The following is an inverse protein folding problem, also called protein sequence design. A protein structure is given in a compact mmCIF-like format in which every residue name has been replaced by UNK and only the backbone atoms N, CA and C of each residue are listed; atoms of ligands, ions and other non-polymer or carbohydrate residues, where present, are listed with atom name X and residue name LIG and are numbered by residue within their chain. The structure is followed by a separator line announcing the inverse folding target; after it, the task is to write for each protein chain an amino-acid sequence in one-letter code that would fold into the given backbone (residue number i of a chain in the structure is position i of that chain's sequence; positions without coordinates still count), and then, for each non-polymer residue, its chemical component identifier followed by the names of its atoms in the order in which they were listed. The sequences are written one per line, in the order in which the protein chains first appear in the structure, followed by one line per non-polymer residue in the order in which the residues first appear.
data_IF_014666044394
#
_entry.id   IF_014666044394
#
_cell.length_a   1.000
_cell.length_b   1.000
_cell.length_c   1.000
_cell.angle_alpha   90.00
_cell.angle_beta   90.00
_cell.angle_gamma   90.00
#
_symmetry.space_group_name_H-M   'P 1'
#
loop_
_entity.id
_entity.type
_entity.pdbx_description
1 polymer ?
#
# COMPACT_ATOMS: atom_id res chain seq x y z
N UNK A 1 0.61 22.66 9.60
CA UNK A 1 0.78 21.43 10.58
C UNK A 1 0.73 20.24 9.94
N UNK A 2 1.41 19.33 10.32
CA UNK A 2 1.81 17.89 9.61
C UNK A 2 0.74 17.78 10.17
N UNK A 3 0.05 16.61 8.40
CA UNK A 3 -0.89 15.70 8.37
C UNK A 3 -0.69 14.73 8.84
N UNK A 4 -1.93 14.25 9.66
CA UNK A 4 -1.32 13.21 10.40
C UNK A 4 -1.60 12.00 9.68
N UNK A 5 -0.64 10.51 9.32
CA UNK A 5 -1.52 9.26 8.57
C UNK A 5 -0.92 8.39 9.57
N UNK A 6 -3.00 7.85 9.25
CA UNK A 6 -3.07 6.59 10.13
C UNK A 6 -2.88 5.60 9.26
N UNK A 7 -3.02 4.23 9.88
CA UNK A 7 -3.36 3.41 9.40
C UNK A 7 -4.66 2.78 9.41
N UNK A 8 -5.72 2.27 8.17
CA UNK A 8 -6.96 2.10 8.75
C UNK A 8 -6.94 0.84 8.94
N UNK A 9 -7.66 0.50 10.33
CA UNK A 9 -7.78 -0.22 11.48
C UNK A 9 -9.00 -1.29 11.17
N UNK A 10 -10.07 -0.66 10.97
CA UNK A 10 -11.23 -1.36 10.25
C UNK A 10 -11.14 -1.92 9.35
N UNK A 11 -11.54 -3.10 9.06
CA UNK A 11 -11.56 -4.20 8.28
C UNK A 11 -12.96 -3.74 6.76
N UNK A 12 -13.91 -3.57 7.28
CA UNK A 12 -15.01 -2.88 6.91
C UNK A 12 -14.41 -1.30 5.93
N UNK A 13 -13.99 -0.69 6.98
CA UNK A 13 -13.97 0.64 6.21
C UNK A 13 -12.32 0.67 4.83
N UNK A 14 -11.36 -0.35 5.87
CA UNK A 14 -10.44 -0.79 4.41
C UNK A 14 -11.04 -1.32 2.97
N UNK A 15 -12.33 -2.29 3.20
CA UNK A 15 -12.84 -2.80 1.85
C UNK A 15 -13.23 -1.75 1.28
N UNK A 16 -14.27 -0.81 1.78
CA UNK A 16 -14.58 0.79 1.32
C UNK A 16 -13.66 1.29 0.39
N UNK A 17 -12.49 1.37 1.09
CA UNK A 17 -11.43 2.58 0.41
C UNK A 17 -10.64 1.71 -0.99
N UNK A 18 -10.81 0.35 -0.40
CA UNK A 18 -10.25 -0.43 -2.01
C UNK A 18 -11.13 -0.45 -3.13
N UNK A 19 -12.93 -0.51 -2.64
CA UNK A 19 -13.59 -0.48 -3.72
C UNK A 19 -13.88 0.85 -4.19
N UNK A 20 -13.51 1.98 -3.35
CA UNK A 20 -13.68 3.65 -4.07
C UNK A 20 -11.98 3.86 -4.69
N UNK A 21 -11.23 3.04 -4.56
CA UNK A 21 -9.80 3.13 -5.63
C UNK A 21 -10.16 2.35 -6.99
N UNK A 22 -10.73 1.22 -6.25
CA UNK A 22 -10.70 0.68 -7.56
C UNK A 22 -11.86 1.26 -9.17
N UNK A 23 -12.66 1.40 -8.25
CA UNK A 23 -14.63 1.82 -9.06
C UNK A 23 -14.85 3.37 -9.22
N UNK A 24 -14.04 4.52 -8.46
CA UNK A 24 -14.43 5.46 -8.82
C UNK A 24 -13.33 6.54 -9.21
N UNK A 25 -11.98 5.49 -10.05
CA UNK A 25 -11.19 6.13 -10.96
C UNK A 25 -10.97 6.13 -11.92
N UNK A 26 -10.45 6.97 -13.15
CA UNK A 26 -10.54 6.39 -14.27
C UNK A 26 -9.63 5.39 -14.34
N UNK A 27 -8.50 5.18 -13.72
CA UNK A 27 -6.83 4.26 -13.66
C UNK A 27 -7.57 3.58 -12.27
N UNK A 28 -8.44 2.97 -11.86
CA UNK A 28 -8.82 2.61 -10.45
C UNK A 28 -7.84 1.67 -10.30
N UNK A 29 -8.12 1.10 -11.34
CA UNK A 29 -7.33 -0.45 -10.82
C UNK A 29 -5.55 -0.49 -11.03
N UNK A 30 -5.34 0.61 -11.53
CA UNK A 30 -3.97 1.03 -11.28
C UNK A 30 -3.50 1.56 -9.74
N UNK A 31 -4.58 1.90 -9.19
CA UNK A 31 -4.29 3.42 -8.14
C UNK A 31 -4.34 2.04 -6.78
N UNK A 32 -5.47 1.03 -6.95
CA UNK A 32 -5.81 -0.25 -6.12
C UNK A 32 -4.76 -1.19 -5.86
N UNK A 33 -4.32 -1.73 -7.06
CA UNK A 33 -3.34 -2.11 -6.93
C UNK A 33 -1.78 -1.52 -6.33
N UNK A 34 -1.28 -0.97 -6.98
CA UNK A 34 -0.54 0.26 -6.39
C UNK A 34 -0.81 -0.09 -4.32
N UNK A 35 -2.22 0.49 -3.74
CA UNK A 35 -2.58 0.21 -2.43
C UNK A 35 -2.24 -1.11 -1.87
N UNK A 36 -2.83 -2.61 -2.77
CA UNK A 36 -2.16 -3.86 -2.45
C UNK A 36 -1.16 -4.21 -2.16
N UNK A 37 -0.05 -3.83 -3.35
CA UNK A 37 1.74 -4.23 -3.03
C UNK A 37 1.86 -3.32 -1.72
N UNK A 38 1.79 -2.41 -1.88
CA UNK A 38 2.41 -1.61 -0.93
C UNK A 38 1.70 -2.29 0.70
N UNK A 39 0.54 -2.28 0.45
CA UNK A 39 -0.01 -3.11 2.15
C UNK A 39 0.76 -4.83 2.26
N UNK A 40 0.85 -5.18 0.92
CA UNK A 40 1.57 -6.54 1.28
C UNK A 40 2.90 -6.58 1.54
N UNK A 41 3.49 -5.51 1.21
CA UNK A 41 5.02 -5.61 1.17
C UNK A 41 5.76 -4.85 1.95
N UNK A 42 4.87 -3.95 2.24
CA UNK A 42 4.96 -2.52 3.27
C UNK A 42 6.65 -1.55 3.02
N UNK A 43 6.30 -1.24 1.12
CA UNK A 43 7.22 -0.77 0.45
C UNK A 43 6.81 0.47 0.97
N UNK A 44 7.66 1.72 1.41
CA UNK A 44 7.28 3.40 0.51
C UNK A 44 6.99 3.70 -0.33
N UNK A 45 5.92 4.26 -0.88
CA UNK A 45 5.94 4.33 -1.98
C UNK A 45 6.39 4.67 -2.86
N UNK A 46 7.79 5.63 -2.68
CA UNK A 46 8.74 5.49 -3.61
C UNK A 46 9.36 4.53 -4.19
N UNK A 47 9.04 2.95 -3.66
CA UNK A 47 9.91 1.97 -4.17
C UNK A 47 8.70 0.87 -4.72
N UNK A 48 7.47 1.35 -4.38
CA UNK A 48 6.44 0.90 -5.05
C UNK A 48 6.19 1.37 -6.48
N UNK A 49 5.81 2.45 -6.22
CA UNK A 49 5.70 3.14 -7.56
C UNK A 49 6.57 2.99 -9.12
N UNK A 50 8.09 2.83 -8.06
CA UNK A 50 9.20 2.74 -9.00
C UNK A 50 9.41 0.88 -9.27
N UNK A 51 8.80 0.01 -8.95
CA UNK A 51 8.88 -1.43 -9.14
C UNK A 51 8.61 -0.98 -10.85
N UNK A 52 9.71 -2.07 -11.46
CA UNK A 52 9.41 -2.51 -12.62
C UNK A 52 8.37 -3.99 -13.07
N UNK A 53 8.15 -4.28 -13.92
CA UNK A 53 7.23 -5.68 -14.50
C UNK A 53 8.07 -6.71 -14.38
N UNK A 54 9.46 -6.34 -14.75
CA UNK A 54 10.26 -7.35 -14.73
C UNK A 54 10.61 -8.09 -13.17
N UNK A 55 10.18 -6.64 -12.59
CA UNK A 55 10.88 -7.28 -10.95
C UNK A 55 9.78 -8.14 -10.19
N UNK A 56 8.75 -7.95 -10.91
CA UNK A 56 7.33 -9.05 -10.30
C UNK A 56 6.89 -9.79 -11.25
N UNK A 57 7.33 -9.86 -12.56
CA UNK A 57 6.65 -11.19 -13.39
C UNK A 57 7.98 -11.71 -14.27
N UNK A 58 7.80 -12.71 -14.37
CA UNK A 58 8.78 -13.94 -15.25
C UNK A 58 8.75 -13.61 -17.00
N UNK A 59 9.29 -13.99 -17.66
CA UNK A 59 9.42 -14.28 -18.90
C UNK A 59 8.21 -14.56 -19.42
N UNK A 60 7.71 -15.94 -18.64
CA UNK A 60 6.30 -16.33 -18.98
C UNK A 60 4.70 -15.73 -18.34
N UNK A 61 5.36 -14.35 -17.89
CA UNK A 61 4.05 -13.40 -17.78
C UNK A 61 3.89 -14.03 -16.85
N UNK A 62 4.03 -14.79 -15.78
CA UNK A 62 3.42 -15.36 -14.37
C UNK A 62 4.09 -14.59 -13.02
N UNK A 63 3.84 -13.88 -12.10
CA UNK A 63 4.23 -13.38 -10.84
C UNK A 63 5.26 -14.22 -9.93
N UNK A 64 6.73 -14.01 -10.05
CA UNK A 64 7.58 -14.21 -9.24
C UNK A 64 7.23 -14.01 -7.63
N UNK A 65 7.68 -15.81 -7.13
CA UNK A 65 7.45 -15.62 -5.42
C UNK A 65 8.08 -14.73 -4.82
N UNK A 66 9.43 -14.08 -5.21
CA UNK A 66 10.30 -12.78 -4.90
C UNK A 66 10.73 -12.25 -5.85
N UNK A 67 10.72 -11.00 -5.02
CA UNK A 67 11.37 -9.78 -6.23
C UNK A 67 12.57 -8.86 -5.45
N UNK A 68 13.53 -8.45 -5.84
CA UNK A 68 15.10 -7.98 -5.35
C UNK A 68 14.75 -6.87 -6.13
N UNK A 69 14.88 -5.63 -4.68
CA UNK A 69 15.14 -4.42 -5.33
C UNK A 69 15.77 -3.93 -4.07
N UNK A 70 16.02 -2.28 -4.47
CA UNK A 70 17.05 -1.49 -3.85
C UNK A 70 16.23 -0.18 -3.31
N UNK A 71 16.21 -0.32 -2.02
CA UNK A 71 15.32 0.55 -1.16
C UNK A 71 15.85 2.29 -0.97
N UNK A 72 15.21 2.68 -1.84
CA UNK A 72 15.49 3.94 -2.26
C UNK A 72 16.02 4.98 -1.57
N UNK A 73 15.53 4.64 0.14
CA UNK A 73 15.72 6.09 1.15
C UNK A 73 17.04 5.18 2.08
N UNK A 74 17.54 3.81 2.01
CA UNK A 74 18.31 3.48 2.55
C UNK A 74 19.24 3.16 1.60
N UNK A 75 19.14 2.60 0.56
CA UNK A 75 20.01 1.98 -0.12
C UNK A 75 20.38 0.80 0.28
N UNK A 76 19.46 -0.10 0.93
CA UNK A 76 19.71 -1.49 1.40
C UNK A 76 18.51 -2.65 0.44
N UNK A 77 19.16 -3.61 -0.10
CA UNK A 77 18.86 -4.66 -0.51
C UNK A 77 17.40 -5.31 0.13
N UNK A 78 16.16 -5.08 -0.06
CA UNK A 78 14.97 -6.10 -0.06
C UNK A 78 14.23 -6.54 -0.77
N UNK A 79 13.98 -8.14 -0.24
CA UNK A 79 13.22 -8.92 -0.94
C UNK A 79 12.20 -9.02 -0.64
N UNK A 80 11.51 -9.20 -1.24
CA UNK A 80 9.80 -9.21 -1.24
C UNK A 80 9.09 -10.40 -1.31
N UNK A 81 8.05 -10.55 -1.01
CA UNK A 81 7.61 -11.96 -0.73
C UNK A 81 6.39 -11.65 -1.69
N UNK A 82 5.85 -12.23 -3.15
CA UNK A 82 4.85 -11.44 -4.02
C UNK A 82 3.68 -12.51 -3.88
N UNK A 83 3.30 -13.61 -3.18
CA UNK A 83 2.00 -14.52 -2.96
C UNK A 83 0.98 -13.65 -2.79
N UNK A 84 1.30 -12.88 -1.16
CA UNK A 84 0.04 -12.81 -0.31
C UNK A 84 -0.85 -11.66 -1.90
N UNK A 85 0.00 -10.66 -2.62
CA UNK A 85 -0.77 -9.67 -3.76
C UNK A 85 -0.43 -10.33 -5.14
N UNK A 86 -0.64 -11.55 -5.22
CA UNK A 86 -0.20 -12.35 -6.30
C UNK A 86 -1.52 -12.19 -7.03
N UNK A 87 -2.76 -12.37 -6.84
CA UNK A 87 -3.51 -12.52 -7.26
C UNK A 87 -4.31 -11.30 -8.38
N UNK A 88 -3.80 -9.89 -7.09
CA UNK A 88 -3.76 -8.41 -7.85
C UNK A 88 -3.08 -8.29 -8.53
N UNK A 89 -2.02 -8.93 -9.12
CA UNK A 89 -0.92 -8.58 -9.83
C UNK A 89 -1.54 -9.33 -11.01
N UNK A 90 -1.87 -10.90 -11.16
CA UNK A 90 -2.66 -11.27 -12.36
C UNK A 90 -3.50 -10.41 -12.66
N UNK A 91 -4.73 -9.92 -11.98
CA UNK A 91 -5.64 -9.09 -12.70
C UNK A 91 -5.39 -7.72 -13.28
N UNK A 92 -4.44 -7.01 -12.38
CA UNK A 92 -3.96 -5.95 -13.09
C UNK A 92 -3.13 -5.89 -14.39
N UNK A 93 -2.49 -6.80 -14.59
CA UNK A 93 -1.55 -7.34 -15.62
C UNK A 93 -2.57 -7.53 -16.80
N UNK A 94 -3.69 -8.67 -16.77
CA UNK A 94 -4.90 -8.84 -17.59
C UNK A 94 -5.69 -7.22 -18.09
N UNK A 95 -5.48 -6.54 -16.79
CA UNK A 95 -6.29 -4.99 -16.75
C UNK A 95 -5.05 -4.32 -17.93
N UNK A 96 -3.88 -4.24 -18.02
CA UNK A 96 -3.39 -3.52 -18.75
C UNK A 96 -3.41 -3.89 -19.79
N UNK A 97 -3.22 -4.88 -20.37
CA UNK A 97 -3.39 -5.71 -21.40
C UNK A 97 -4.73 -5.33 -22.10
N UNK A 98 -5.69 -5.44 -21.77
CA UNK A 98 -6.80 -5.25 -22.03
C UNK A 98 -7.30 -3.37 -22.18
N UNK A 99 -6.34 -2.37 -21.63
CA UNK A 99 -6.38 -1.20 -21.53
C UNK A 99 -5.75 -1.18 -22.95
N UNK A 100 -5.00 -1.59 -23.46
CA UNK A 100 -3.44 -1.10 -24.52
C UNK A 100 -4.63 -1.78 -25.94
N UNK A 101 -5.56 -2.84 -25.52
CA UNK A 101 -6.08 -3.03 -26.76
C UNK A 101 -7.29 -1.63 -27.01
N UNK A 102 -7.52 -1.87 -26.39
CA UNK A 102 -8.47 -0.21 -26.20
C UNK A 102 -8.39 0.86 -26.67
N UNK A 103 -7.09 1.28 -26.01
CA UNK A 103 -6.45 2.44 -26.66
C UNK A 103 -5.33 2.29 -26.86
N UNK A 104 -4.92 1.86 -28.54
CA UNK A 104 -3.99 1.49 -29.18
C UNK A 104 -2.92 2.33 -29.29
N UNK A 105 -2.59 3.55 -29.30
CA UNK A 105 -2.01 4.73 -29.05
C UNK A 105 -1.45 5.07 -27.35
N UNK A 106 -2.04 4.44 -26.22
CA UNK A 106 -1.53 4.46 -25.13
C UNK A 106 -0.25 3.29 -24.70
N UNK A 107 0.93 3.34 -24.42
CA UNK A 107 1.80 2.37 -24.80
C UNK A 107 2.17 2.04 -23.21
N UNK A 108 1.32 1.39 -22.47
CA UNK A 108 0.89 1.39 -20.76
C UNK A 108 1.59 -0.50 -20.93
N UNK A 109 0.84 -1.30 -21.96
CA UNK A 109 1.07 -2.44 -21.51
C UNK A 109 3.02 -2.47 -21.99
N UNK A 110 3.69 -1.75 -23.03
CA UNK A 110 4.92 -1.96 -23.29
C UNK A 110 5.78 -1.22 -22.30
N UNK A 111 5.48 -0.26 -21.46
CA UNK A 111 6.08 0.05 -20.50
C UNK A 111 6.62 -0.21 -19.65
N UNK A 112 8.40 -0.34 -19.47
CA UNK A 112 8.79 -1.27 -18.41
C UNK A 112 8.12 -0.66 -16.89
N UNK A 113 7.47 -0.32 -16.87
CA UNK A 113 7.15 0.02 -15.28
C UNK A 113 5.57 -0.57 -14.79
N UNK A 114 5.91 -1.25 -13.71
CA UNK A 114 4.82 -1.56 -13.38
C UNK A 114 3.63 -0.97 -13.43
N UNK A 115 3.49 0.67 -12.70
CA UNK A 115 2.68 1.45 -12.44
C UNK A 115 2.95 2.53 -13.40
N UNK A 116 2.93 2.61 -14.46
CA UNK A 116 3.24 3.83 -15.63
C UNK A 116 2.27 5.09 -15.39
N UNK A 117 2.83 5.61 -15.69
CA UNK A 117 1.73 7.52 -16.34
C UNK A 117 1.55 7.06 -17.75
N UNK A 118 0.36 6.98 -17.43
CA UNK A 118 -1.20 6.63 -18.39
C UNK A 118 -0.81 8.09 -19.54
N UNK A 119 0.15 9.39 -19.16
CA UNK A 119 0.24 10.58 -19.66
C UNK A 119 1.70 10.17 -20.37
N UNK A 120 2.38 9.89 -19.77
CA UNK A 120 4.08 9.46 -20.24
C UNK A 120 4.05 7.99 -19.87
N UNK A 121 3.88 7.19 -20.67
CA UNK A 121 4.35 5.67 -20.19
C UNK A 121 5.88 4.68 -20.57
N UNK A 122 6.65 5.94 -20.61
CA UNK A 122 8.13 5.70 -21.04
C UNK A 122 8.41 6.13 -18.78
N UNK A 123 7.43 6.86 -18.14
CA UNK A 123 7.79 7.20 -17.24
C UNK A 123 6.61 6.66 -16.24
N UNK A 124 7.02 6.46 -15.03
CA UNK A 124 6.17 5.43 -13.51
C UNK A 124 5.37 6.56 -12.92
N UNK A 125 4.37 6.40 -12.43
CA UNK A 125 3.42 7.16 -11.57
C UNK A 125 3.97 8.25 -10.87
N UNK A 126 3.91 9.47 -10.65
CA UNK A 126 4.35 10.20 -9.52
C UNK A 126 3.96 10.28 -8.65
N UNK A 127 4.82 10.89 -6.99
CA UNK A 127 4.07 10.41 -5.69
C UNK A 127 2.64 11.75 -5.87
N UNK A 128 3.13 12.66 -6.36
CA UNK A 128 2.06 13.53 -6.51
C UNK A 128 0.82 13.47 -7.30
N UNK A 129 0.90 12.48 -8.08
CA UNK A 129 -0.18 11.96 -8.41
C UNK A 129 -0.75 11.39 -7.80
N UNK A 130 -0.29 9.59 -7.01
CA UNK A 130 -0.58 9.47 -6.16
C UNK A 130 -1.10 9.87 -4.95
N UNK A 131 -0.55 10.56 -4.30
CA UNK A 131 -0.86 11.64 -3.26
C UNK A 131 -2.34 12.19 -3.81
N UNK A 132 -2.41 12.45 -4.45
CA UNK A 132 -3.68 13.16 -5.13
C UNK A 132 -4.88 12.74 -5.57
N UNK A 133 -4.30 10.99 -5.59
CA UNK A 133 -5.24 9.49 -5.42
C UNK A 133 -6.47 9.49 -4.26
N UNK A 134 -4.94 9.63 -3.41
CA UNK A 134 -5.27 8.96 -1.82
C UNK A 134 -5.96 10.08 -1.22
N UNK A 135 -5.50 11.39 -1.65
CA UNK A 135 -6.36 12.07 -1.20
C UNK A 135 -7.95 12.62 -1.12
N UNK A 136 -8.11 12.11 -2.43
CA UNK A 136 -9.32 12.13 -2.98
C UNK A 136 -9.80 11.05 -2.66
N UNK A 137 -9.67 9.65 -2.51
CA UNK A 137 -10.00 8.52 -1.54
C UNK A 137 -10.57 9.17 -0.57
N UNK A 138 -9.09 9.94 0.09
CA UNK A 138 -9.81 10.12 1.38
C UNK A 138 -11.47 10.77 1.83
N UNK A 139 -11.25 11.69 0.58
CA UNK A 139 -12.66 12.52 0.67
C UNK A 139 -13.80 11.77 0.32
N UNK A 140 -13.71 10.86 -0.29
CA UNK A 140 -14.85 9.95 -0.63
C UNK A 140 -15.21 8.90 0.57
N UNK A 141 -14.36 8.43 1.58
CA UNK A 141 -14.43 7.86 2.33
C UNK A 141 -14.96 7.96 3.60
N UNK A 142 -14.95 9.48 3.75
CA UNK A 142 -14.83 10.67 4.94
C UNK A 142 -13.52 10.42 6.20
N UNK A 143 -12.51 9.70 5.35
CA UNK A 143 -11.64 10.07 5.86
C UNK A 143 -10.61 11.49 5.42
N UNK A 144 -9.68 11.51 6.65
CA UNK A 144 -8.94 13.02 6.41
C UNK A 144 -7.70 12.31 6.49
N UNK A 145 -7.15 11.25 6.48
CA UNK A 145 -5.47 10.55 7.23
C UNK A 145 -5.35 9.95 5.78
N UNK A 146 -5.64 9.79 4.90
CA UNK A 146 -5.44 8.80 3.68
C UNK A 146 -4.61 9.76 3.07
N UNK A 147 -3.25 9.11 3.00
CA UNK A 147 -2.20 9.61 2.39
C UNK A 147 -1.31 8.54 1.74
N UNK A 148 -0.07 9.18 1.51
CA UNK A 148 0.88 8.09 0.25
C UNK A 148 1.25 6.65 0.98
N UNK A 149 1.61 6.97 2.45
CA UNK A 149 2.00 5.95 3.73
C UNK A 149 0.97 5.15 4.55
N UNK A 150 -0.51 5.50 4.05
CA UNK A 150 -1.51 4.70 4.48
C UNK A 150 -1.31 2.96 4.09
N UNK A 151 -1.05 2.80 3.04
CA UNK A 151 -1.25 1.56 2.67
C UNK A 151 -0.03 0.99 3.45
N UNK A 152 0.87 1.67 3.73
CA UNK A 152 2.03 0.74 4.61
C UNK A 152 1.81 0.80 5.78
N UNK A 153 1.08 1.74 6.22
CA UNK A 153 0.91 1.76 8.25
C UNK A 153 -0.77 0.69 7.96
N UNK A 154 -1.42 0.42 7.21
CA UNK A 154 -2.03 -0.26 7.38
C UNK A 154 -1.39 -1.99 6.98
N UNK A 155 -0.70 -1.96 6.23
CA UNK A 155 -0.42 -3.36 6.09
C UNK A 155 0.51 -3.79 7.70
N UNK A 156 1.22 -2.40 7.81
CA UNK A 156 2.30 -3.14 9.21
C UNK A 156 1.30 -3.32 10.31
N UNK A 157 -0.42 -2.30 10.09
CA UNK A 157 -0.70 -2.82 11.29
C UNK A 157 -1.69 -4.43 11.21
N UNK A 158 -1.93 -4.58 9.92
CA UNK A 158 -2.72 -5.93 9.85
C UNK A 158 -1.12 -6.81 9.94
N UNK A 159 -0.49 -6.72 9.86
CA UNK A 159 1.07 -7.44 10.47
C UNK A 159 0.72 -7.68 11.89
N UNK A 160 0.46 -6.79 12.47
CA UNK A 160 0.92 -6.42 14.06
C UNK A 160 -0.52 -7.39 14.71
N UNK A 161 -1.55 -7.12 14.15
CA UNK A 161 -2.51 -7.80 14.27
C UNK A 161 -3.08 -9.53 14.55
N UNK A 162 -2.33 -10.01 13.40
CA UNK A 162 -2.43 -10.78 13.00
C UNK A 162 -1.35 -11.79 13.12
N UNK A 163 -0.21 -11.10 13.59
CA UNK A 163 0.56 -12.05 14.13
C UNK A 163 0.73 -12.35 15.54
N UNK A 164 -0.41 -11.74 16.52
CA UNK A 164 -0.39 -11.64 17.75
C UNK A 164 -0.22 -11.08 18.43
N UNK A 165 0.20 -9.68 17.80
CA UNK A 165 0.87 -8.46 18.47
C UNK A 165 2.35 -8.67 18.79
N UNK A 166 2.56 -9.12 17.60
CA UNK A 166 4.36 -9.50 17.26
C UNK A 166 5.00 -8.28 17.10
N UNK A 167 5.36 -7.20 17.80
CA UNK A 167 5.73 -5.99 17.54
C UNK A 167 7.72 -6.13 17.24
N UNK A 168 7.89 -7.14 17.43
CA UNK A 168 9.39 -7.31 16.81
C UNK A 168 9.09 -7.90 15.40
N UNK A 169 8.85 -8.28 14.91
CA UNK A 169 8.48 -8.74 13.60
C UNK A 169 7.96 -7.69 12.95
N UNK A 170 6.92 -6.82 13.36
CA UNK A 170 6.45 -5.57 12.84
C UNK A 170 8.45 -4.07 12.83
N UNK A 171 8.98 -4.46 13.49
CA UNK A 171 9.72 -3.52 13.61
C UNK A 171 11.01 -3.93 12.68
N UNK A 172 10.85 -5.15 12.46
CA UNK A 172 12.00 -5.96 11.33
C UNK A 172 11.59 -5.84 10.03
N UNK A 173 10.20 -5.94 9.79
CA UNK A 173 9.56 -5.41 8.38
C UNK A 173 9.59 -4.27 7.94
N UNK A 174 9.53 -2.58 9.16
CA UNK A 174 9.50 -1.66 8.47
C UNK A 174 10.86 -1.25 8.79
N UNK A 175 12.13 -2.11 9.12
CA UNK A 175 13.30 -1.35 9.45
C UNK A 175 13.40 -0.44 10.09
N UNK A 176 13.04 -0.67 11.54
CA UNK A 176 13.15 0.29 12.31
C UNK A 176 13.71 -0.26 14.11
N UNK A 177 14.35 0.76 14.10
CA UNK A 177 15.27 0.54 15.25
C UNK A 177 15.08 0.96 16.67
N UNK A 178 13.03 1.33 17.16
CA UNK A 178 13.15 1.56 18.69
C UNK A 178 11.48 0.78 17.99
N UNK A 179 10.95 0.23 19.25
CA UNK A 179 9.49 -0.44 19.74
C UNK A 179 8.48 1.25 19.89
N UNK A 180 9.02 2.08 20.51
CA UNK A 180 7.98 3.55 20.33
C UNK A 180 7.90 3.59 19.11
N UNK A 181 8.90 3.57 18.23
CA UNK A 181 8.66 4.42 16.93
C UNK A 181 7.72 3.33 16.11
N UNK A 182 7.59 1.89 16.64
CA UNK A 182 6.70 1.69 15.71
C UNK A 182 5.52 1.06 16.42
N UNK A 183 5.37 1.75 17.26
CA UNK A 183 3.89 1.86 18.13
C UNK A 183 3.57 3.43 17.98
N UNK A 184 4.46 4.48 17.36
CA UNK A 184 3.57 5.72 17.11
C UNK A 184 3.09 5.56 15.93
N UNK A 185 4.37 4.82 14.82
CA UNK A 185 4.13 4.28 13.26
C UNK A 185 2.38 3.29 13.31
N UNK A 186 2.15 2.67 13.97
CA UNK A 186 1.00 1.78 14.17
C UNK A 186 -0.16 3.04 14.74
N UNK A 187 0.06 4.13 14.82
CA UNK A 187 -1.01 4.43 16.35
C UNK A 187 -1.55 3.81 17.26
N UNK A 188 -0.33 3.68 17.88
CA UNK A 188 -0.33 3.00 19.00
C UNK A 188 0.00 3.91 19.94
N UNK A 189 0.39 5.26 20.33
CA UNK A 189 1.17 6.04 21.19
C UNK A 189 -0.18 5.93 22.67
N UNK A 190 0.68 6.90 23.36
CA UNK A 190 -0.51 7.03 24.90
C UNK A 190 -1.58 7.21 24.52
N UNK A 191 -1.67 8.71 23.81
CA UNK A 191 -3.22 9.02 23.21
C UNK A 191 -3.93 7.73 22.90
N UNK A 192 -3.83 6.91 21.86
CA UNK A 192 -4.42 5.53 20.88
C UNK A 192 -4.55 4.58 22.12
N UNK A 193 -3.95 4.69 23.43
CA UNK A 193 -3.72 3.32 24.40
C UNK A 193 -5.13 4.14 25.13
N UNK A 194 -5.17 5.29 25.77
CA UNK A 194 -5.69 6.12 26.88
C UNK A 194 -7.49 6.33 25.83
N UNK A 195 -7.53 6.52 24.84
CA UNK A 195 -8.53 6.35 23.89
C UNK A 195 -9.11 4.92 23.92
N UNK A 196 -8.76 3.70 23.65
CA UNK A 196 -8.99 2.46 23.82
C UNK A 196 -9.24 1.95 25.46
N UNK A 197 -8.46 2.46 26.45
CA UNK A 197 -8.97 2.35 27.61
C UNK A 197 -9.88 2.76 28.24
N UNK A 198 -10.85 3.97 27.88
CA UNK A 198 -11.70 4.49 28.10
C UNK A 198 -12.78 3.41 27.91
N UNK A 199 -12.92 2.38 26.47
CA UNK A 199 -13.90 1.48 25.95
C UNK A 199 -13.95 0.41 26.72
N UNK A 200 -12.92 0.61 27.88
CA UNK A 200 -12.70 -0.85 28.82
C UNK A 200 -14.07 -1.31 29.31
N UNK A 201 -14.88 -1.90 30.10
CA UNK A 201 -14.97 -2.10 31.02
C UNK A 201 -14.23 -3.03 32.17
N UNK A 202 -13.83 -2.15 33.12
CA UNK A 202 -12.60 -2.99 34.08
C UNK A 202 -13.79 -4.01 34.62
N UNK A 203 -14.69 -3.42 34.98
CA UNK A 203 -15.68 -4.48 36.01
C UNK A 203 -15.44 -3.88 37.48
N UNK A 204 -16.35 -4.19 38.15
CA UNK A 204 -16.74 -4.12 39.57
C UNK A 204 -18.24 -4.33 40.55
N UNK A 205 -17.62 -4.02 41.67
CA UNK A 205 -19.35 -4.22 42.58
C UNK A 205 -19.92 -3.25 42.07
N UNK A 206 -21.33 -3.28 41.78
CA UNK A 206 -22.29 -1.87 41.83
C UNK A 206 -23.03 -1.74 42.73
#
# INVERSE_FOLDING_TARGET
MKQLVLPIKDSQMLSQVLATLRDNFKFGQRNYTIFQVGKATLLRVSDVISLKKADVFDEEGEVRRNAFIVDKKTHKQNTLYLKPVEKDLKRYARWLTNYQLANPDCQVYTSEWLFPSFQRPDRHIXXXQYYXXMXKXGXXXGXNYXXTHTMRKTGAYRVYVQSNYNIGLVMKLLNHSSEAMTLAYLGLDQQSREDLLDQIDFGGIN
#
